data_IF_831549800502
#
_entry.id   IF_831549800502
#
_cell.length_a   1.000
_cell.length_b   1.000
_cell.length_c   1.000
_cell.angle_alpha   90.00
_cell.angle_beta   90.00
_cell.angle_gamma   90.00
#
_symmetry.space_group_name_H-M   'P 1'
#
loop_
_entity.id
_entity.type
_entity.pdbx_description
1 polymer ?
#
# COMPACT_ATOMS: atom_id res chain seq x y z
N UNK A 1 2.90 -9.90 -13.15
CA UNK A 1 3.81 -8.40 -12.79
C UNK A 1 5.07 -8.67 -12.86
N UNK A 2 6.01 -7.90 -13.08
CA UNK A 2 7.18 -8.46 -12.67
C UNK A 2 7.82 -7.10 -11.69
N UNK A 3 8.39 -7.42 -11.04
CA UNK A 3 8.87 -6.94 -9.49
C UNK A 3 10.84 -6.81 -9.33
N UNK A 4 10.85 -5.13 -9.39
CA UNK A 4 12.30 -5.00 -8.81
C UNK A 4 12.18 -6.10 -7.46
N UNK A 5 13.73 -6.36 -7.18
CA UNK A 5 14.15 -6.50 -6.42
C UNK A 5 14.08 -6.11 -4.79
N UNK A 6 13.71 -4.85 -4.80
CA UNK A 6 13.13 -4.04 -3.90
C UNK A 6 11.98 -4.13 -3.49
N UNK A 7 10.81 -4.18 -4.36
CA UNK A 7 9.50 -4.51 -4.37
C UNK A 7 9.27 -6.14 -3.97
N UNK A 8 9.80 -7.18 -4.83
CA UNK A 8 10.34 -8.05 -4.44
C UNK A 8 9.75 -8.19 -2.41
N UNK A 9 11.21 -7.46 -1.62
CA UNK A 9 11.24 -7.72 -0.03
C UNK A 9 10.05 -6.78 0.24
N UNK A 10 9.51 -5.92 -0.33
CA UNK A 10 8.83 -5.01 0.23
C UNK A 10 7.41 -6.07 0.31
N UNK A 11 7.15 -7.33 -0.82
CA UNK A 11 6.27 -7.79 -0.68
C UNK A 11 6.14 -9.13 0.50
N UNK A 12 7.61 -8.94 0.25
CA UNK A 12 8.15 -10.28 1.45
C UNK A 12 7.63 -10.12 3.01
N UNK A 13 7.49 -8.59 2.74
CA UNK A 13 6.97 -7.74 4.45
C UNK A 13 8.68 -7.44 5.01
N UNK A 14 10.10 -7.50 4.38
CA UNK A 14 10.76 -6.90 5.01
C UNK A 14 10.69 -5.31 5.61
N UNK A 15 10.04 -4.96 5.58
CA UNK A 15 9.87 -3.19 5.25
C UNK A 15 8.60 -2.86 6.39
N UNK A 16 8.10 -3.88 6.91
CA UNK A 16 6.77 -3.54 7.63
C UNK A 16 5.41 -4.61 7.22
N UNK A 17 4.79 -4.53 7.88
CA UNK A 17 3.07 -5.21 7.33
C UNK A 17 2.70 -3.74 6.69
N UNK A 18 2.30 -2.63 7.01
CA UNK A 18 1.81 -1.84 6.13
C UNK A 18 2.18 -2.33 4.80
N UNK A 19 3.92 -1.52 4.93
CA UNK A 19 3.98 -1.48 3.13
C UNK A 19 3.84 -2.68 2.61
N UNK A 20 4.25 -3.97 3.32
CA UNK A 20 3.53 -5.60 2.43
C UNK A 20 2.18 -5.44 2.15
N UNK A 21 0.62 -5.03 3.32
CA UNK A 21 -0.52 -5.09 2.41
C UNK A 21 -0.40 -4.24 1.26
N UNK A 22 -0.10 -2.87 1.54
CA UNK A 22 -0.31 -2.07 0.28
C UNK A 22 0.56 -2.75 -0.95
N UNK A 23 1.70 -3.29 -1.22
CA UNK A 23 2.73 -3.81 -2.09
C UNK A 23 1.80 -5.19 -2.38
N UNK A 24 0.88 -5.95 -1.61
CA UNK A 24 0.51 -6.84 -2.35
C UNK A 24 -1.27 -6.33 -2.75
N UNK A 25 -1.76 -4.98 -2.66
CA UNK A 25 -2.65 -5.18 -3.16
C UNK A 25 -2.69 -4.28 -4.77
N UNK A 26 -1.23 -3.58 -4.73
CA UNK A 26 -0.70 -3.30 -6.02
C UNK A 26 -0.45 -4.38 -6.90
N UNK A 27 0.23 -5.20 -6.60
CA UNK A 27 0.64 -6.56 -7.00
C UNK A 27 -0.59 -7.36 -8.06
N UNK A 28 -1.82 -7.32 -7.24
CA UNK A 28 -2.85 -8.11 -7.16
C UNK A 28 -3.75 -7.32 -8.21
N UNK A 29 -3.69 -6.11 -8.11
CA UNK A 29 -4.37 -5.18 -9.17
C UNK A 29 -3.81 -5.12 -10.85
N UNK A 30 -2.47 -5.04 -10.73
CA UNK A 30 -1.33 -5.25 -11.56
C UNK A 30 -1.53 -6.42 -12.51
N UNK A 31 -1.50 -7.76 -11.77
CA UNK A 31 -1.67 -9.01 -12.05
C UNK A 31 -3.43 -9.10 -12.65
N UNK A 32 -4.12 -8.75 -12.09
CA UNK A 32 -5.66 -8.45 -12.22
C UNK A 32 -6.05 -7.75 -14.29
N UNK A 33 -5.30 -6.33 -14.24
CA UNK A 33 -5.18 -5.19 -15.14
C UNK A 33 -4.13 -6.48 -16.20
N UNK A 34 -3.20 -7.57 -15.91
CA UNK A 34 -2.34 -7.13 -17.16
C UNK A 34 -1.04 -6.40 -17.04
N UNK A 35 -0.97 -5.76 -15.92
CA UNK A 35 0.04 -4.39 -15.74
C UNK A 35 1.67 -5.58 -15.57
N UNK A 36 2.50 -4.60 -16.96
CA UNK A 36 3.98 -5.48 -16.68
C UNK A 36 4.56 -5.21 -15.30
N UNK A 37 4.75 -4.12 -15.16
CA UNK A 37 5.35 -3.42 -13.49
C UNK A 37 4.64 -2.60 -13.20
N UNK A 38 5.18 -1.77 -11.75
CA UNK A 38 4.84 -0.35 -11.52
C UNK A 38 5.57 0.75 -12.48
N UNK A 39 4.52 2.18 -11.92
CA UNK A 39 5.38 2.89 -12.20
C UNK A 39 5.45 3.81 -11.44
N UNK A 40 6.81 4.63 -11.08
CA UNK A 40 7.59 5.38 -10.28
C UNK A 40 6.54 6.68 -10.43
N UNK A 41 6.10 7.27 -8.83
CA UNK A 41 5.37 8.97 -9.06
C UNK A 41 5.77 9.31 -8.17
N UNK A 42 5.95 10.54 -8.53
CA UNK A 42 6.43 11.64 -7.36
C UNK A 42 5.81 11.93 -6.07
N UNK A 43 4.70 11.74 -6.56
CA UNK A 43 3.34 12.11 -5.70
C UNK A 43 2.35 11.92 -5.60
N UNK A 44 1.08 11.87 -5.12
CA UNK A 44 -0.18 11.37 -5.08
C UNK A 44 -1.50 12.12 -3.75
N UNK A 45 -2.17 12.14 -4.83
CA UNK A 45 -3.59 13.22 -3.55
C UNK A 45 -4.10 12.12 -3.41
N UNK A 46 -4.82 11.99 -2.23
CA UNK A 46 -6.29 11.12 -1.81
C UNK A 46 -7.08 12.33 -1.65
N UNK A 47 -8.48 12.19 -2.33
CA UNK A 47 -9.20 13.04 -1.94
C UNK A 47 -10.48 12.45 -1.89
N UNK A 48 -11.76 13.07 -1.20
CA UNK A 48 -12.87 12.42 -0.48
C UNK A 48 -13.10 11.45 0.33
N UNK A 49 -11.80 11.92 1.13
CA UNK A 49 -11.44 11.47 2.85
C UNK A 49 -12.32 12.07 3.59
N UNK A 50 -13.37 11.28 4.12
CA UNK A 50 -14.09 11.85 5.05
C UNK A 50 -14.48 10.23 5.79
N UNK A 51 -14.96 10.62 7.45
CA UNK A 51 -15.25 9.45 7.77
C UNK A 51 -17.00 9.20 7.67
N UNK A 52 -17.95 10.05 7.01
CA UNK A 52 -19.25 10.03 6.24
C UNK A 52 -18.77 8.61 5.37
N UNK A 53 -18.18 8.82 4.68
CA UNK A 53 -17.48 8.21 2.99
C UNK A 53 -16.55 6.62 3.37
N UNK A 54 -16.22 6.62 4.70
CA UNK A 54 -15.27 5.66 5.29
C UNK A 54 -15.56 4.65 6.32
N UNK A 55 -16.13 5.11 7.00
CA UNK A 55 -17.12 4.63 8.55
C UNK A 55 -15.81 3.81 9.45
N UNK A 56 -16.20 2.96 9.95
CA UNK A 56 -14.98 2.98 11.08
C UNK A 56 -14.60 1.37 10.25
N UNK A 57 -14.16 1.18 9.89
CA UNK A 57 -13.57 -0.36 9.25
C UNK A 57 -12.39 0.53 8.52
N UNK A 58 -12.67 1.67 7.72
CA UNK A 58 -11.81 2.06 6.64
C UNK A 58 -11.11 3.10 7.61
N UNK A 59 -11.26 3.61 8.64
CA UNK A 59 -10.88 4.92 9.79
C UNK A 59 -9.87 3.76 10.34
N UNK A 60 -9.61 2.71 10.85
CA UNK A 60 -9.34 1.68 11.94
C UNK A 60 -8.03 0.96 11.13
N UNK A 61 -8.53 0.65 9.59
CA UNK A 61 -7.45 0.02 8.73
C UNK A 61 -6.16 1.13 8.08
N UNK A 62 -6.61 2.25 8.11
CA UNK A 62 -5.87 4.00 8.02
C UNK A 62 -4.90 3.97 9.62
N UNK A 63 -5.53 3.79 10.55
CA UNK A 63 -4.77 3.78 11.81
C UNK A 63 -3.92 3.02 11.90
N UNK A 64 -4.53 1.88 11.45
CA UNK A 64 -3.35 0.59 11.52
C UNK A 64 -2.12 0.63 10.85
N UNK A 65 -2.06 1.03 9.36
CA UNK A 65 -1.17 1.26 8.58
C UNK A 65 -0.73 2.36 9.04
N UNK A 66 -0.76 4.02 9.80
CA UNK A 66 -0.07 4.56 10.63
C UNK A 66 0.82 4.63 11.74
N UNK A 67 0.07 3.64 12.25
CA UNK A 67 1.04 2.66 12.88
C UNK A 67 2.03 2.45 13.05
N UNK A 68 1.73 1.22 12.18
CA UNK A 68 3.10 0.50 11.57
C UNK A 68 3.89 1.67 10.47
N UNK A 69 3.85 2.36 9.77
CA UNK A 69 4.34 3.67 8.87
C UNK A 69 5.32 4.26 9.59
N UNK A 70 4.92 4.38 10.82
CA UNK A 70 5.77 5.01 12.25
C UNK A 70 6.64 4.27 13.19
N UNK A 71 7.27 3.28 12.68
CA UNK A 71 8.48 2.73 12.85
C UNK A 71 9.30 4.04 13.53
N UNK A 72 9.54 4.87 13.93
CA UNK A 72 10.37 5.77 15.00
C UNK A 72 10.90 4.77 15.91
N UNK A 73 12.45 4.67 16.28
CA UNK A 73 13.26 4.16 16.57
C UNK A 73 13.14 4.01 18.09
#
# INVERSE_FOLDING_TARGET
MYLTKEEERVYDGEYGWARQVCMKILVKLGDLFGADRLIPIDSAHISGVSYKTMGDVATEFIEAIAADANGKA
#
